data_IF_095555211708
#
_entry.id   IF_095555211708
#
_cell.length_a   1.000
_cell.length_b   1.000
_cell.length_c   1.000
_cell.angle_alpha   90.00
_cell.angle_beta   90.00
_cell.angle_gamma   90.00
#
_symmetry.space_group_name_H-M   'P 1'
#
loop_
_entity.id
_entity.type
_entity.pdbx_description
1 polymer ?
#
# COMPACT_ATOMS: atom_id res chain seq x y z
N UNK A 1 14.12 6.80 -7.28
CA UNK A 1 13.60 6.09 -6.52
C UNK A 1 12.97 7.62 -5.59
N UNK A 2 13.12 8.23 -5.33
CA UNK A 2 12.48 9.44 -4.78
C UNK A 2 11.47 9.54 -5.66
N UNK A 3 10.49 9.27 -4.56
CA UNK A 3 9.05 9.31 -4.52
C UNK A 3 7.78 7.95 -5.20
N UNK A 4 8.83 7.22 -5.26
CA UNK A 4 8.27 5.43 -5.02
C UNK A 4 8.64 5.03 -4.27
N UNK A 5 7.03 4.49 -3.34
CA UNK A 5 6.91 3.58 -2.07
C UNK A 5 7.95 2.52 -2.30
N UNK A 6 9.19 2.12 -1.74
CA UNK A 6 9.83 1.19 -1.80
C UNK A 6 9.18 -0.17 -1.24
N UNK A 7 8.46 -0.26 -0.02
CA UNK A 7 8.02 -1.35 0.23
C UNK A 7 6.86 -1.50 -0.66
N UNK A 8 6.47 -1.20 -1.53
CA UNK A 8 5.30 -1.44 -2.70
C UNK A 8 6.03 -2.19 -3.38
N UNK A 9 7.25 -1.65 -3.95
CA UNK A 9 8.36 -2.21 -4.78
C UNK A 9 8.78 -3.99 -4.36
N UNK A 10 9.07 -3.88 -3.26
CA UNK A 10 9.71 -5.20 -2.47
C UNK A 10 8.49 -6.25 -2.08
N UNK A 11 6.95 -5.67 -1.69
CA UNK A 11 5.90 -6.47 -1.62
C UNK A 11 5.57 -6.97 -2.89
N UNK A 12 5.79 -6.04 -3.95
CA UNK A 12 5.48 -6.90 -5.46
C UNK A 12 6.37 -7.45 -5.90
N UNK A 13 7.49 -7.38 -5.56
CA UNK A 13 8.93 -8.35 -5.73
C UNK A 13 8.89 -9.68 -5.26
N UNK A 14 8.43 -9.74 -3.84
CA UNK A 14 8.82 -10.76 -2.89
C UNK A 14 10.21 -10.71 -2.50
N UNK A 15 10.57 -9.62 -2.32
CA UNK A 15 12.34 -8.94 -1.97
C UNK A 15 12.01 -8.15 -0.77
N UNK A 16 12.98 -8.61 0.08
CA UNK A 16 13.72 -7.19 1.07
C UNK A 16 13.48 -5.88 0.42
N UNK A 17 13.37 -4.73 1.16
CA UNK A 17 14.03 -3.88 1.15
C UNK A 17 15.35 -3.50 0.74
N UNK A 18 15.96 -4.18 1.77
CA UNK A 18 17.54 -4.06 1.66
C UNK A 18 17.98 -4.65 0.42
N UNK A 19 17.23 -5.41 0.18
CA UNK A 19 17.90 -5.91 -1.48
C UNK A 19 17.77 -4.71 -2.81
N UNK A 20 16.55 -4.35 -2.56
CA UNK A 20 16.24 -3.38 -3.60
C UNK A 20 17.17 -2.26 -3.41
N UNK A 21 17.60 -1.51 -1.98
CA UNK A 21 18.03 -0.31 -1.83
C UNK A 21 19.59 -0.69 -1.71
N UNK A 22 20.32 -1.56 -1.70
CA UNK A 22 21.86 -2.01 -1.68
C UNK A 22 21.96 -2.60 -3.38
N UNK A 23 21.38 -3.26 -3.94
CA UNK A 23 21.86 -3.63 -5.00
C UNK A 23 20.71 -3.60 -6.71
N UNK A 24 19.51 -2.43 -6.53
CA UNK A 24 18.77 -2.22 -7.57
C UNK A 24 18.34 -1.28 -7.40
N UNK A 25 18.37 0.18 -6.43
CA UNK A 25 18.00 1.28 -6.84
C UNK A 25 18.11 2.30 -7.81
N UNK A 26 19.77 2.10 -8.07
CA UNK A 26 20.15 2.60 -9.66
C UNK A 26 19.03 2.20 -10.81
N UNK A 27 18.96 0.98 -10.57
CA UNK A 27 18.13 0.43 -12.33
C UNK A 27 16.71 0.62 -12.16
N UNK A 28 16.05 0.64 -11.17
CA UNK A 28 14.82 0.52 -10.80
C UNK A 28 14.57 1.95 -11.21
N UNK A 29 15.24 3.03 -10.53
CA UNK A 29 14.67 4.78 -10.83
C UNK A 29 14.75 5.11 -12.23
N UNK A 30 15.23 4.71 -13.17
CA UNK A 30 14.62 5.11 -14.70
C UNK A 30 13.45 4.13 -15.52
N UNK A 31 13.15 2.80 -14.79
CA UNK A 31 12.64 1.78 -15.40
C UNK A 31 10.83 1.96 -14.49
N UNK A 32 11.06 2.52 -13.41
CA UNK A 32 9.40 2.62 -12.45
C UNK A 32 8.88 3.86 -12.33
N UNK A 33 7.84 4.29 -12.75
CA UNK A 33 7.45 5.27 -12.52
C UNK A 33 6.45 5.48 -11.26
N UNK A 34 6.86 6.05 -10.05
CA UNK A 34 6.27 6.54 -8.77
C UNK A 34 4.91 6.34 -8.69
N UNK A 35 4.11 7.13 -9.68
CA UNK A 35 2.52 7.90 -9.58
C UNK A 35 2.57 6.16 -9.63
N UNK A 36 2.40 5.00 -10.68
CA UNK A 36 2.06 4.15 -10.99
C UNK A 36 2.14 2.84 -9.54
N UNK A 37 3.17 3.00 -9.01
CA UNK A 37 3.70 2.21 -8.04
C UNK A 37 2.68 2.37 -6.43
N UNK A 38 2.52 4.19 -6.06
CA UNK A 38 1.94 4.19 -5.46
C UNK A 38 -0.10 4.25 -5.09
N UNK A 39 -0.27 3.90 -6.28
CA UNK A 39 -1.71 4.12 -6.78
C UNK A 39 -2.42 3.24 -5.65
N UNK A 40 -3.21 3.50 -4.74
CA UNK A 40 -3.81 3.00 -3.46
C UNK A 40 -5.38 2.66 -4.11
N UNK A 41 -5.51 1.27 -4.29
CA UNK A 41 -7.03 0.52 -5.01
C UNK A 41 -8.00 1.34 -4.03
N UNK A 42 -9.20 2.07 -4.53
CA UNK A 42 -10.41 2.22 -3.41
C UNK A 42 -10.92 1.07 -2.80
N UNK A 43 -10.79 1.32 -1.26
CA UNK A 43 -11.63 0.29 -0.68
C UNK A 43 -12.76 0.53 -0.92
N UNK A 44 -13.26 -1.06 -1.10
CA UNK A 44 -14.47 -1.73 -1.12
C UNK A 44 -15.28 -1.19 -0.45
N UNK A 45 -16.16 -0.19 -0.82
CA UNK A 45 -17.17 0.11 0.50
C UNK A 45 -18.08 -0.93 1.44
N UNK A 46 -17.57 -1.40 1.97
CA UNK A 46 -18.43 -3.00 2.73
C UNK A 46 -19.58 -2.39 3.12
N UNK A 47 -20.98 -2.55 2.84
CA UNK A 47 -22.20 -2.38 3.63
C UNK A 47 -22.25 -2.59 5.27
N UNK A 48 -21.22 -2.13 5.87
CA UNK A 48 -21.57 -2.61 7.11
C UNK A 48 -22.56 -1.09 7.79
N UNK A 49 -23.28 -1.24 7.42
CA UNK A 49 -24.22 -0.50 8.22
C UNK A 49 -25.92 -1.37 8.83
N UNK A 50 -26.05 -1.03 10.12
CA UNK A 50 -27.43 -2.09 11.04
C UNK A 50 -26.69 -3.33 11.67
N UNK A 51 -25.87 -2.68 12.93
CA UNK A 51 -25.45 -3.37 13.98
C UNK A 51 -25.16 -3.19 14.80
N UNK A 52 -24.95 -1.90 15.72
CA UNK A 52 -23.86 -1.33 16.41
C UNK A 52 -25.09 -0.17 16.82
N UNK A 53 -26.67 -0.08 16.64
CA UNK A 53 -26.97 0.61 17.32
C UNK A 53 -28.59 -0.10 18.10
N UNK A 54 -28.41 -0.78 18.93
CA UNK A 54 -29.33 -1.49 19.93
C UNK A 54 -28.73 -1.73 20.97
N UNK A 55 -28.27 -1.63 21.51
CA UNK A 55 -27.94 -1.70 22.86
C UNK A 55 -27.69 -0.71 23.42
N UNK A 56 -28.30 1.10 23.84
CA UNK A 56 -28.06 1.67 24.36
C UNK A 56 -29.40 1.64 25.26
N UNK A 57 -29.90 0.84 26.05
CA UNK A 57 -30.93 1.19 26.70
C UNK A 57 -30.86 1.08 28.18
N UNK A 58 -30.45 1.80 28.96
CA UNK A 58 -30.72 1.34 30.71
C UNK A 58 -31.64 2.52 31.42
N UNK A 59 -32.39 2.01 31.75
CA UNK A 59 -33.80 2.13 32.90
C UNK A 59 -34.35 3.73 32.83
#
# INVERSE_FOLDING_TARGET
>A
MEGADVYQIAKNCRTSVQMIEDFYASHIESMVDPAVVNVRRPKKRTKRKKALQSSENPL
#
